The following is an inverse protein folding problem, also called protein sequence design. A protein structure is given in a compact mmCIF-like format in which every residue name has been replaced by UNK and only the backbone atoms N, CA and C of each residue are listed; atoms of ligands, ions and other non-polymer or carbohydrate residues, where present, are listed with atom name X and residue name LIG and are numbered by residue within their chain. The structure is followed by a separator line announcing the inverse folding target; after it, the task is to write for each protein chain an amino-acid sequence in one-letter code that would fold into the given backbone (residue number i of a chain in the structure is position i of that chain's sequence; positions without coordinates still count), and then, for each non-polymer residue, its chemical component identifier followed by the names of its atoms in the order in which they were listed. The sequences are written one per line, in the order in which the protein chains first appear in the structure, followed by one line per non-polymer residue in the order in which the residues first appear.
data_IF_836313789961
#
_entry.id   IF_836313789961
#
_cell.length_a   1.000
_cell.length_b   1.000
_cell.length_c   1.000
_cell.angle_alpha   90.00
_cell.angle_beta   90.00
_cell.angle_gamma   90.00
#
_symmetry.space_group_name_H-M   'P 1'
#
loop_
_entity.id
_entity.type
_entity.pdbx_description
1 polymer ?
#
# COMPACT_ATOMS: atom_id res chain seq x y z
N UNK A 1 -8.70 9.75 -4.21
CA UNK A 1 -9.48 8.82 -3.37
C UNK A 1 -8.57 7.97 -2.49
N UNK A 2 -7.62 7.29 -3.12
CA UNK A 2 -6.68 6.43 -2.38
C UNK A 2 -5.27 7.03 -2.44
N UNK A 3 -4.80 7.53 -1.29
CA UNK A 3 -3.46 8.12 -1.21
C UNK A 3 -2.47 7.14 -0.62
N UNK A 4 -1.23 7.58 -0.47
CA UNK A 4 -0.18 6.75 0.07
C UNK A 4 0.46 7.36 1.30
N UNK A 5 0.68 6.53 2.31
CA UNK A 5 1.31 6.97 3.55
C UNK A 5 2.84 6.87 3.45
N UNK A 6 3.31 6.24 2.37
CA UNK A 6 4.75 6.08 2.15
C UNK A 6 5.06 6.13 0.66
N UNK A 7 6.35 6.07 0.28
CA UNK A 7 6.76 6.08 -1.11
C UNK A 7 6.70 4.71 -1.75
N UNK A 8 6.82 4.69 -3.05
CA UNK A 8 6.76 3.46 -3.83
C UNK A 8 7.77 2.42 -3.31
N UNK A 9 8.79 2.89 -2.59
CA UNK A 9 9.81 2.00 -2.05
C UNK A 9 9.32 1.27 -0.80
N UNK A 10 8.31 1.80 -0.13
CA UNK A 10 7.79 1.19 1.08
C UNK A 10 6.55 0.37 0.81
N UNK A 11 5.71 0.87 -0.07
CA UNK A 11 4.47 0.20 -0.41
C UNK A 11 4.62 -0.48 -1.76
N UNK A 12 4.79 -1.78 -1.72
CA UNK A 12 4.96 -2.56 -2.92
C UNK A 12 3.73 -3.41 -3.20
N UNK A 13 3.40 -3.59 -4.48
CA UNK A 13 2.24 -4.39 -4.86
C UNK A 13 2.26 -5.71 -4.09
N UNK A 14 3.48 -6.15 -3.78
CA UNK A 14 3.69 -7.37 -3.01
C UNK A 14 3.03 -7.25 -1.63
N UNK A 15 3.19 -6.08 -1.02
CA UNK A 15 2.63 -5.83 0.31
C UNK A 15 1.14 -6.13 0.33
N UNK A 16 0.41 -5.62 -0.64
CA UNK A 16 -1.03 -5.86 -0.69
C UNK A 16 -1.34 -7.30 -1.03
N UNK A 17 -0.38 -7.98 -1.64
CA UNK A 17 -0.56 -9.38 -2.01
C UNK A 17 -0.68 -10.27 -0.80
N UNK A 18 0.25 -10.08 0.09
CA UNK A 18 0.37 -10.90 1.27
C UNK A 18 0.17 -10.13 2.58
N UNK A 19 0.52 -8.85 2.59
CA UNK A 19 0.39 -8.02 3.80
C UNK A 19 -0.83 -7.11 3.74
N UNK A 20 -1.75 -7.27 4.70
CA UNK A 20 -2.96 -6.45 4.77
C UNK A 20 -2.68 -5.07 5.35
N UNK A 21 -1.78 -5.02 6.33
CA UNK A 21 -1.43 -3.77 7.01
C UNK A 21 -1.02 -2.67 6.02
N UNK A 22 -0.04 -2.98 5.18
CA UNK A 22 0.46 -2.02 4.19
C UNK A 22 -0.62 -1.50 3.26
N UNK A 23 -1.64 -2.31 3.05
CA UNK A 23 -2.73 -1.95 2.13
C UNK A 23 -3.64 -0.87 2.69
N UNK A 24 -4.28 -1.17 3.81
CA UNK A 24 -5.21 -0.24 4.43
C UNK A 24 -4.56 0.63 5.49
N UNK A 25 -3.67 0.04 6.27
CA UNK A 25 -3.01 0.75 7.36
C UNK A 25 -1.97 1.76 6.87
N UNK A 26 -1.24 1.43 5.81
CA UNK A 26 -0.23 2.34 5.28
C UNK A 26 -0.74 3.08 4.03
N UNK A 27 -0.30 2.68 2.85
CA UNK A 27 -0.75 3.35 1.63
C UNK A 27 -1.91 2.61 1.01
N UNK A 28 -2.81 3.36 0.40
CA UNK A 28 -3.96 2.79 -0.27
C UNK A 28 -3.62 2.30 -1.67
N UNK A 29 -3.16 3.24 -2.49
CA UNK A 29 -2.81 2.95 -3.88
C UNK A 29 -1.42 2.37 -4.04
N UNK A 30 -0.41 3.07 -3.53
CA UNK A 30 0.98 2.64 -3.68
C UNK A 30 1.16 1.16 -3.35
N UNK A 31 0.35 0.66 -2.42
CA UNK A 31 0.45 -0.75 -2.02
C UNK A 31 -0.24 -1.65 -3.05
N UNK A 32 -1.06 -1.06 -3.91
CA UNK A 32 -1.76 -1.82 -4.92
C UNK A 32 -3.12 -2.31 -4.44
N UNK A 33 -3.93 -1.39 -3.94
CA UNK A 33 -5.28 -1.71 -3.46
C UNK A 33 -6.23 -0.53 -3.58
N UNK A 34 -5.69 0.68 -3.47
CA UNK A 34 -6.51 1.90 -3.55
C UNK A 34 -7.53 1.95 -2.42
#
# INVERSE_FOLDING_TARGET
ACKDYLPKSECTQFRCRTSMKYRLNLCKKTCGTC
#
